data_IF_343792066524
#
_entry.id   IF_343792066524
#
_cell.length_a   1.000
_cell.length_b   1.000
_cell.length_c   1.000
_cell.angle_alpha   90.00
_cell.angle_beta   90.00
_cell.angle_gamma   90.00
#
_symmetry.space_group_name_H-M   'P 1'
#
loop_
_entity.id
_entity.type
_entity.pdbx_description
1 polymer ?
#
# COMPACT_ATOMS: atom_id res chain seq x y z
N UNK A 1 20.77 -6.14 20.52
CA UNK A 1 20.84 -6.29 18.81
C UNK A 1 21.48 -4.86 18.43
N UNK A 2 22.35 -4.94 17.25
CA UNK A 2 22.87 -3.93 16.66
C UNK A 2 21.92 -2.46 16.88
N UNK A 3 22.72 -1.41 16.91
CA UNK A 3 21.91 -0.24 16.35
C UNK A 3 21.64 0.08 15.10
N UNK A 4 20.01 0.22 14.77
CA UNK A 4 19.85 1.21 13.75
C UNK A 4 21.13 1.14 12.84
N UNK A 5 21.78 1.61 13.22
CA UNK A 5 23.09 3.08 12.64
C UNK A 5 23.74 2.16 11.64
N UNK A 6 24.13 0.90 12.19
CA UNK A 6 24.93 0.00 12.71
C UNK A 6 24.76 -0.95 11.24
N UNK A 7 23.01 -1.58 11.18
CA UNK A 7 22.89 -1.65 10.31
C UNK A 7 22.55 -1.29 8.82
N UNK A 8 22.50 -0.05 8.98
CA UNK A 8 22.13 1.08 7.45
C UNK A 8 23.67 0.99 7.34
N UNK A 9 24.90 1.01 8.13
CA UNK A 9 25.86 0.94 7.68
C UNK A 9 26.29 0.22 7.23
N UNK A 10 26.32 -1.27 7.22
CA UNK A 10 26.72 -2.67 6.70
C UNK A 10 25.79 -2.46 5.29
N UNK A 11 24.13 -2.45 5.48
CA UNK A 11 23.67 -2.20 3.91
C UNK A 11 24.41 -1.61 2.83
N UNK A 12 24.91 0.26 3.76
CA UNK A 12 25.27 1.09 2.73
C UNK A 12 26.99 0.30 1.98
N UNK A 13 27.89 -0.48 2.93
CA UNK A 13 28.79 -0.94 2.44
C UNK A 13 28.52 -2.67 1.85
N UNK A 14 27.23 -2.78 1.66
CA UNK A 14 27.01 -4.25 1.23
C UNK A 14 27.54 -5.21 1.52
N UNK A 15 28.01 -5.28 3.03
CA UNK A 15 28.90 -6.21 3.63
C UNK A 15 28.14 -7.44 3.55
N UNK A 16 28.89 -8.76 2.83
CA UNK A 16 28.22 -9.83 2.69
C UNK A 16 26.59 -9.79 2.07
N UNK A 17 26.60 -9.34 0.94
CA UNK A 17 25.13 -8.80 -0.17
C UNK A 17 23.73 -8.96 0.63
N UNK A 18 24.36 -8.00 1.84
CA UNK A 18 23.13 -7.75 3.11
C UNK A 18 21.68 -6.35 2.43
N UNK A 19 22.58 -5.85 1.60
CA UNK A 19 21.62 -5.31 0.89
C UNK A 19 20.50 -5.68 0.18
N UNK A 20 20.92 -6.63 -0.71
CA UNK A 20 19.81 -7.45 -1.65
C UNK A 20 18.99 -8.51 -0.38
N UNK A 21 19.42 -8.96 0.29
CA UNK A 21 18.84 -10.03 1.33
C UNK A 21 17.75 -9.15 2.31
N UNK A 22 18.10 -7.43 2.83
CA UNK A 22 17.06 -6.64 3.29
C UNK A 22 15.99 -5.97 2.48
N UNK A 23 16.30 -6.11 0.95
CA UNK A 23 15.56 -5.36 0.13
C UNK A 23 14.52 -6.71 -0.21
N UNK A 24 15.02 -8.19 -0.12
CA UNK A 24 14.08 -9.27 -0.19
C UNK A 24 13.25 -9.36 0.92
N UNK A 25 13.67 -9.35 2.14
CA UNK A 25 13.14 -9.32 3.43
C UNK A 25 11.93 -8.45 3.32
N UNK A 26 12.40 -7.18 2.96
CA UNK A 26 10.95 -5.77 3.17
C UNK A 26 9.80 -6.09 1.83
N UNK A 27 10.22 -6.86 0.96
CA UNK A 27 8.88 -7.66 -0.13
C UNK A 27 8.29 -8.56 0.62
N UNK A 28 8.51 -9.49 1.52
CA UNK A 28 8.11 -10.47 2.06
C UNK A 28 7.49 -9.97 3.75
N UNK A 29 8.22 -8.98 4.19
CA UNK A 29 7.49 -7.83 5.25
C UNK A 29 6.27 -7.53 4.67
N UNK A 30 6.00 -6.87 3.65
CA UNK A 30 5.30 -6.32 3.23
C UNK A 30 4.03 -7.03 2.87
N UNK A 31 4.43 -8.38 2.98
CA UNK A 31 3.21 -9.09 2.75
C UNK A 31 2.66 -10.10 3.99
N UNK A 32 3.84 -9.97 5.07
CA UNK A 32 3.58 -10.39 6.35
C UNK A 32 2.60 -9.58 6.85
N UNK A 33 2.56 -7.61 6.81
CA UNK A 33 1.70 -6.91 7.31
C UNK A 33 0.15 -7.19 6.83
N UNK A 34 0.50 -7.32 5.44
CA UNK A 34 -1.28 -7.67 4.94
C UNK A 34 -1.57 -8.57 5.59
N UNK A 35 -1.35 -9.71 5.52
CA UNK A 35 -1.61 -10.79 6.10
C UNK A 35 -2.07 -10.41 7.65
N UNK A 36 -1.15 -9.78 8.55
CA UNK A 36 -1.50 -9.37 9.53
C UNK A 36 -2.57 -8.45 9.95
N UNK A 37 -3.15 -7.77 8.80
CA UNK A 37 -4.32 -7.36 8.73
C UNK A 37 -5.66 -7.69 8.65
N UNK A 38 -5.34 -8.86 8.06
CA UNK A 38 -6.87 -10.12 8.21
C UNK A 38 -6.83 -10.20 9.50
N UNK A 39 -5.72 -10.84 10.21
CA UNK A 39 -5.53 -11.67 11.60
C UNK A 39 -6.25 -10.56 12.72
N UNK A 40 -6.29 -9.48 12.31
CA UNK A 40 -6.79 -7.99 12.93
C UNK A 40 -8.01 -7.73 12.88
N UNK A 41 -8.49 -8.10 11.87
CA UNK A 41 -9.96 -7.53 11.25
C UNK A 41 -11.03 -8.83 11.44
N UNK A 42 -10.15 -10.27 11.90
CA UNK A 42 -10.93 -11.31 12.18
C UNK A 42 -10.96 -12.00 14.11
N UNK A 43 -10.38 -10.95 14.00
CA UNK A 43 -9.86 -10.96 15.63
C UNK A 43 -11.15 -10.60 16.92
N UNK A 44 -12.12 -11.27 16.94
CA UNK A 44 -13.11 -10.65 17.82
C UNK A 44 -12.73 -10.84 19.21
N UNK A 45 -11.75 -11.11 20.21
CA UNK A 45 -11.72 -11.60 21.18
C UNK A 45 -12.16 -10.45 22.30
N UNK A 46 -12.02 -9.36 22.01
CA UNK A 46 -12.15 -8.30 22.78
C UNK A 46 -13.00 -7.11 22.36
N UNK A 47 -14.23 -7.50 21.79
CA UNK A 47 -14.94 -7.01 20.96
C UNK A 47 -16.64 -6.68 21.51
N UNK A 48 -16.50 -7.80 23.08
CA UNK A 48 -17.15 -7.70 23.91
C UNK A 48 -17.10 -7.37 25.68
N UNK A 49 -17.52 -6.95 26.38
CA UNK A 49 -17.06 -6.65 27.47
C UNK A 49 -18.47 -7.50 28.38
N UNK A 50 -18.55 -8.60 29.41
CA UNK A 50 -18.82 -8.77 30.06
C UNK A 50 -19.59 -7.73 31.07
N UNK A 51 -20.85 -7.58 31.11
CA UNK A 51 -20.96 -6.33 32.33
C UNK A 51 -22.19 -7.17 33.28
N UNK A 52 -22.61 -6.50 34.46
CA UNK A 52 -24.31 -7.32 35.20
C UNK A 52 -25.29 -7.29 35.07
N UNK A 53 -25.33 -6.32 33.42
CA UNK A 53 -26.62 -5.83 32.59
C UNK A 53 -26.35 -6.74 31.60
N UNK A 54 -25.52 -7.79 31.10
CA UNK A 54 -25.43 -8.70 29.90
C UNK A 54 -23.79 -8.18 29.07
N UNK A 55 -23.98 -8.54 27.85
CA UNK A 55 -22.61 -8.41 27.08
C UNK A 55 -23.14 -6.90 26.42
N UNK A 56 -22.15 -5.47 26.54
CA UNK A 56 -21.89 -5.12 25.89
C UNK A 56 -20.63 -4.76 25.05
N UNK A 57 -20.87 -3.90 23.74
CA UNK A 57 -19.70 -3.96 22.65
C UNK A 57 -18.58 -2.95 23.06
N UNK A 58 -17.73 -3.29 22.84
CA UNK A 58 -16.52 -2.41 23.33
C UNK A 58 -16.08 -1.61 21.86
N UNK A 59 -16.92 -0.61 21.49
CA UNK A 59 -16.67 0.37 20.24
C UNK A 59 -14.39 0.86 20.43
N UNK A 60 -13.91 0.35 22.02
CA UNK A 60 -12.52 0.84 21.66
C UNK A 60 -11.80 0.33 21.02
N UNK A 61 -12.29 -1.49 21.52
CA UNK A 61 -11.28 -2.12 20.33
C UNK A 61 -11.28 -2.46 19.43
N UNK A 62 -12.79 -2.34 18.83
CA UNK A 62 -13.00 -2.03 17.20
C UNK A 62 -12.47 -1.02 17.05
N UNK A 63 -12.41 0.21 17.23
CA UNK A 63 -11.72 1.21 16.91
C UNK A 63 -10.49 1.27 16.78
N UNK A 64 -9.93 0.61 17.88
CA UNK A 64 -8.59 0.52 17.75
C UNK A 64 -7.85 -0.69 16.87
N UNK A 65 -8.51 -1.66 16.39
CA UNK A 65 -8.91 -2.43 15.24
C UNK A 65 -8.72 -1.82 14.22
N UNK A 66 -9.72 -1.21 13.98
CA UNK A 66 -9.69 -0.61 11.96
C UNK A 66 -8.98 0.69 12.33
N UNK A 67 -8.50 1.28 13.49
CA UNK A 67 -6.68 2.14 13.46
C UNK A 67 -5.71 1.59 12.36
N UNK A 68 -5.50 0.36 13.27
CA UNK A 68 -4.32 -0.09 13.46
C UNK A 68 -4.21 -0.71 11.90
N UNK A 69 -5.39 -1.54 11.19
CA UNK A 69 -5.88 -1.93 9.98
C UNK A 69 -5.27 -0.74 8.91
N UNK A 70 -6.00 0.71 9.36
CA UNK A 70 -6.00 1.62 8.33
C UNK A 70 -4.50 2.01 7.94
N UNK A 71 -3.69 2.31 9.14
CA UNK A 71 -2.43 2.96 9.23
C UNK A 71 -1.46 2.09 8.52
N UNK A 72 -1.65 0.47 8.78
CA UNK A 72 -1.04 -0.28 7.80
C UNK A 72 -1.13 -0.30 6.53
N UNK A 73 -2.26 -0.86 6.46
CA UNK A 73 -2.68 -0.46 4.55
C UNK A 73 -1.85 0.65 4.04
N UNK A 74 -2.50 2.18 4.43
CA UNK A 74 -1.71 2.96 4.23
C UNK A 74 -0.51 3.12 3.71
N UNK A 75 0.51 2.51 4.75
CA UNK A 75 2.10 2.36 4.65
C UNK A 75 2.40 1.44 3.58
N UNK A 76 1.80 0.39 3.75
CA UNK A 76 1.60 -0.93 2.23
C UNK A 76 1.34 0.11 1.09
N UNK A 77 0.14 0.88 0.71
CA UNK A 77 0.51 1.69 -0.10
C UNK A 77 1.01 2.43 -0.96
N UNK A 78 2.00 3.08 0.04
CA UNK A 78 3.07 3.96 0.00
C UNK A 78 4.52 2.94 -0.10
N UNK A 79 4.90 1.89 0.82
CA UNK A 79 5.90 1.34 0.77
C UNK A 79 5.60 0.69 -0.62
N UNK A 80 4.92 -0.35 -1.23
CA UNK A 80 4.87 -0.98 -2.40
C UNK A 80 3.35 -0.73 -3.10
N UNK A 81 3.58 0.73 -3.89
CA UNK A 81 2.56 0.97 -4.73
C UNK A 81 2.30 0.28 -5.67
N UNK A 82 3.30 -0.33 -6.33
CA UNK A 82 2.99 -1.59 -7.22
C UNK A 82 2.10 -2.77 -6.99
N UNK A 83 1.67 -2.82 -5.57
CA UNK A 83 1.36 -4.54 -5.42
C UNK A 83 0.08 -3.56 -4.47
N UNK A 84 0.30 -3.20 -4.18
CA UNK A 84 -0.96 -2.25 -2.79
C UNK A 84 -1.48 -1.04 -2.83
N UNK A 85 -0.77 -0.32 -3.88
CA UNK A 85 -1.47 1.21 -4.53
C UNK A 85 -2.84 1.06 -5.04
N UNK A 86 -3.41 1.92 -4.95
CA UNK A 86 -4.75 2.30 -5.38
C UNK A 86 -4.60 2.36 -7.31
N UNK A 87 -5.16 1.31 -7.95
CA UNK A 87 -5.39 1.38 -9.62
C UNK A 87 -6.20 1.94 -9.85
N UNK A 88 -5.84 3.69 -10.61
CA UNK A 88 -6.58 4.02 -11.30
C UNK A 88 -6.93 3.94 -13.09
N UNK A 89 -8.01 3.61 -13.05
CA UNK A 89 -8.18 3.30 -14.51
C UNK A 89 -8.94 4.70 -14.97
N UNK A 90 -8.14 5.75 -15.84
CA UNK A 90 -8.37 6.66 -16.37
C UNK A 90 -9.09 6.62 -18.13
N UNK A 91 -10.03 6.26 -17.25
CA UNK A 91 -10.54 6.40 -19.60
C UNK A 91 -11.02 8.28 -19.86
N UNK A 92 -9.96 8.16 -20.85
CA UNK A 92 -9.89 9.65 -21.49
C UNK A 92 -11.09 9.14 -22.83
N UNK A 93 -12.63 9.58 -22.21
CA UNK A 93 -13.91 9.67 -23.22
C UNK A 93 -13.39 10.61 -24.21
N UNK A 94 -12.59 11.56 -24.37
CA UNK A 94 -12.59 12.54 -25.23
C UNK A 94 -12.74 12.25 -26.54
N UNK A 95 -13.44 12.82 -27.55
CA UNK A 95 -14.28 12.59 -28.72
C UNK A 95 -12.24 12.96 -29.69
N UNK A 96 -11.23 12.31 -29.27
CA UNK A 96 -10.08 12.56 -30.38
C UNK A 96 -10.65 12.92 -31.48
N UNK A 97 -11.24 13.69 -31.82
CA UNK A 97 -11.13 13.95 -33.53
C UNK A 97 -10.16 13.63 -33.83
N UNK A 98 -9.11 12.46 -34.18
CA UNK A 98 -7.84 12.69 -35.05
C UNK A 98 -7.74 12.33 -36.22
N UNK A 99 -8.87 12.32 -36.87
CA UNK A 99 -8.89 12.72 -38.41
C UNK A 99 -8.71 14.21 -38.36
N UNK A 100 -9.72 15.42 -37.24
CA UNK A 100 -9.54 16.69 -37.84
C UNK A 100 -7.96 17.05 -37.39
N UNK A 101 -7.64 16.80 -36.17
CA UNK A 101 -6.12 16.57 -36.18
C UNK A 101 -5.19 16.27 -36.88
N UNK A 102 -5.50 15.39 -37.56
CA UNK A 102 -4.70 14.67 -39.20
C UNK A 102 -4.91 15.89 -40.06
N UNK A 103 -6.13 16.30 -39.99
CA UNK A 103 -6.59 17.19 -41.55
C UNK A 103 -5.86 18.09 -41.07
N UNK A 104 -5.82 18.61 -40.20
CA UNK A 104 -5.03 20.23 -39.67
C UNK A 104 -3.81 20.16 -40.00
N UNK A 105 -2.71 19.28 -39.47
CA UNK A 105 -1.70 18.58 -39.51
C UNK A 105 -1.42 18.91 -41.15
N UNK A 106 -1.59 17.99 -42.27
CA UNK A 106 -1.59 17.96 -43.24
C UNK A 106 -1.83 19.12 -44.03
N UNK A 107 -2.53 19.83 -43.85
CA UNK A 107 -3.10 21.29 -44.04
C UNK A 107 -1.78 22.52 -43.65
N UNK A 108 -1.05 22.57 -42.58
CA UNK A 108 -0.05 22.95 -42.59
C UNK A 108 0.85 22.45 -42.80
N UNK A 109 1.57 21.10 -43.47
CA UNK A 109 2.37 20.94 -44.19
C UNK A 109 2.75 20.70 -46.09
N UNK A 110 1.71 21.68 -46.02
CA UNK A 110 1.63 21.83 -47.29
C UNK A 110 1.39 21.08 -48.45
N UNK A 111 1.39 19.57 -48.03
CA UNK A 111 1.50 18.45 -48.85
C UNK A 111 -0.11 17.87 -49.36
N UNK A 112 -0.19 18.35 -50.79
CA UNK A 112 -1.68 17.90 -51.08
C UNK A 112 -1.54 16.18 -51.15
#
# INVERSE_FOLDING_TARGET
MPSWRTVYAWIAKDVDGLAARIAQARELGHDAIAEQCLDIADDEQHDWVNTRKGVLTNDVAIGRAKLQIHTRLQLLAKWNPKKYGEKQDINLTGKLDVAATILAARKRSGTN
#
